data_IF_170598000092
#
_entry.id   IF_170598000092
#
_cell.length_a   1.000
_cell.length_b   1.000
_cell.length_c   1.000
_cell.angle_alpha   90.00
_cell.angle_beta   90.00
_cell.angle_gamma   90.00
#
_symmetry.space_group_name_H-M   'P 1'
#
loop_
_entity.id
_entity.type
_entity.pdbx_description
1 polymer ?
#
# COMPACT_ATOMS: atom_id res chain seq x y z
N UNK A 1 39.94 -23.14 63.73
CA UNK A 1 39.83 -22.41 62.67
C UNK A 1 39.41 -23.00 61.19
N UNK A 2 39.26 -22.45 59.90
CA UNK A 2 38.10 -22.99 58.93
C UNK A 2 38.48 -24.12 58.39
N UNK A 3 37.55 -24.96 58.12
CA UNK A 3 37.40 -25.99 56.55
C UNK A 3 37.30 -25.38 55.60
N UNK A 4 37.76 -25.48 54.50
CA UNK A 4 36.94 -25.31 53.25
C UNK A 4 37.34 -26.62 52.07
N UNK A 5 36.86 -27.52 52.10
CA UNK A 5 36.12 -28.24 50.79
C UNK A 5 35.75 -27.05 49.48
N UNK A 6 36.44 -28.05 48.49
CA UNK A 6 36.06 -26.74 47.85
C UNK A 6 35.35 -28.06 46.35
N UNK A 7 34.19 -27.37 46.30
CA UNK A 7 33.13 -28.06 45.04
C UNK A 7 33.93 -27.46 44.12
N UNK A 8 33.96 -28.61 43.25
CA UNK A 8 34.18 -28.77 41.51
C UNK A 8 32.82 -28.53 41.11
N UNK A 9 31.98 -27.76 40.19
CA UNK A 9 30.83 -27.61 39.34
C UNK A 9 31.35 -27.46 38.36
N UNK A 10 30.83 -29.01 37.32
CA UNK A 10 31.42 -29.40 35.96
C UNK A 10 29.88 -29.13 35.08
N UNK A 11 30.20 -27.57 35.16
CA UNK A 11 29.47 -27.08 33.71
C UNK A 11 29.16 -27.79 32.48
N UNK A 12 28.42 -28.47 32.32
CA UNK A 12 28.06 -29.36 31.14
C UNK A 12 27.23 -28.44 30.20
N UNK A 13 27.51 -27.93 29.24
CA UNK A 13 27.57 -26.47 28.33
C UNK A 13 26.47 -27.28 27.35
N UNK A 14 25.68 -27.66 27.43
CA UNK A 14 24.72 -28.41 26.30
C UNK A 14 24.83 -27.18 24.78
N UNK A 15 25.98 -27.55 23.86
CA UNK A 15 25.96 -26.65 22.68
C UNK A 15 24.69 -27.24 22.01
N UNK A 16 23.68 -26.87 21.80
CA UNK A 16 22.69 -26.73 20.77
C UNK A 16 23.68 -27.03 19.30
N UNK A 17 23.23 -27.97 18.14
CA UNK A 17 23.80 -27.55 16.84
C UNK A 17 23.00 -26.59 16.60
N UNK A 18 23.57 -25.76 16.10
CA UNK A 18 22.82 -24.65 15.24
C UNK A 18 23.14 -25.70 13.37
N UNK A 19 22.13 -26.86 13.56
CA UNK A 19 21.45 -27.13 11.71
C UNK A 19 21.53 -26.25 10.93
N UNK A 20 22.33 -26.52 9.91
CA UNK A 20 22.19 -25.68 8.73
C UNK A 20 20.97 -25.82 7.95
N UNK A 21 20.25 -24.19 7.72
CA UNK A 21 18.92 -23.84 7.41
C UNK A 21 18.63 -24.65 6.03
N UNK A 22 18.61 -26.21 5.89
CA UNK A 22 17.99 -26.36 4.55
C UNK A 22 17.02 -25.54 4.52
N UNK A 23 17.29 -24.67 3.17
CA UNK A 23 16.28 -23.93 2.47
C UNK A 23 14.68 -24.64 1.85
N UNK A 24 15.42 -25.87 1.47
CA UNK A 24 13.99 -26.69 1.47
C UNK A 24 13.00 -26.79 2.46
N UNK A 25 13.06 -26.45 3.61
CA UNK A 25 11.88 -26.69 5.01
C UNK A 25 11.15 -25.56 5.12
N UNK A 26 11.58 -24.37 4.68
CA UNK A 26 10.69 -23.49 4.52
C UNK A 26 11.31 -22.22 4.26
N UNK A 27 10.01 -21.53 3.31
CA UNK A 27 10.75 -20.55 2.41
C UNK A 27 9.77 -19.14 2.59
N UNK A 28 10.15 -18.40 2.92
CA UNK A 28 9.31 -17.24 2.95
C UNK A 28 9.07 -16.13 1.04
N UNK A 29 8.62 -15.65 0.81
CA UNK A 29 8.44 -14.73 -0.42
C UNK A 29 7.09 -13.99 -0.25
N UNK A 30 7.49 -12.85 -0.39
CA UNK A 30 6.51 -11.83 -0.18
C UNK A 30 5.82 -11.43 -1.77
N UNK A 31 4.65 -11.93 -1.87
CA UNK A 31 3.67 -11.55 -3.20
C UNK A 31 3.65 -9.84 -3.83
N UNK A 32 4.43 -9.02 -2.55
CA UNK A 32 4.42 -7.64 -3.14
C UNK A 32 6.20 -7.51 -3.18
N UNK A 33 6.13 -6.24 -4.24
CA UNK A 33 7.24 -5.56 -4.28
C UNK A 33 8.34 -4.68 -3.01
N UNK A 34 9.35 -4.73 -3.22
CA UNK A 34 9.69 -3.81 -1.77
C UNK A 34 9.32 -2.50 -2.05
N UNK A 35 8.65 -2.19 -2.83
CA UNK A 35 8.07 -0.59 -2.52
C UNK A 35 6.86 -0.42 -2.44
N UNK A 36 6.01 -1.81 -2.42
CA UNK A 36 4.55 -1.20 -2.34
C UNK A 36 4.23 -1.79 -1.06
N UNK A 37 5.11 -1.49 0.21
CA UNK A 37 4.71 -1.45 1.45
C UNK A 37 4.33 -0.49 2.41
N UNK A 38 3.00 -0.11 2.37
CA UNK A 38 2.28 0.89 2.95
C UNK A 38 1.48 0.45 3.96
N UNK A 39 1.31 1.41 5.02
CA UNK A 39 0.42 1.44 5.83
C UNK A 39 -1.18 1.37 5.92
N UNK A 40 -2.03 0.63 6.34
CA UNK A 40 -3.18 -0.19 6.40
C UNK A 40 -3.45 -0.99 5.09
N UNK A 41 -2.57 -1.42 4.26
CA UNK A 41 -2.48 -2.62 3.16
C UNK A 41 -2.34 -3.81 3.80
N UNK A 42 -3.32 -5.12 2.85
CA UNK A 42 -2.87 -6.25 3.49
C UNK A 42 -1.80 -6.76 2.41
N UNK A 43 -0.61 -7.01 2.78
CA UNK A 43 0.37 -7.51 2.27
C UNK A 43 0.61 -9.13 2.62
N UNK A 44 0.06 -9.63 1.57
CA UNK A 44 0.49 -11.41 1.33
C UNK A 44 1.71 -11.52 1.40
N UNK A 45 2.30 -12.60 1.82
CA UNK A 45 3.01 -13.73 2.01
C UNK A 45 2.92 -15.04 1.05
N UNK A 46 3.74 -15.58 0.76
CA UNK A 46 3.51 -17.03 0.33
C UNK A 46 4.52 -17.68 1.52
N UNK A 47 4.35 -18.42 2.23
CA UNK A 47 5.16 -19.92 3.37
C UNK A 47 5.12 -21.00 2.34
N UNK A 48 6.48 -21.46 2.41
CA UNK A 48 6.74 -22.66 1.00
C UNK A 48 7.48 -23.93 2.11
N UNK A 49 7.21 -24.87 1.84
CA UNK A 49 8.23 -25.92 2.49
C UNK A 49 7.68 -27.00 3.08
N UNK A 50 8.63 -28.26 3.48
CA UNK A 50 7.97 -29.32 4.41
C UNK A 50 7.47 -28.69 5.74
N UNK A 51 8.16 -27.79 6.03
CA UNK A 51 7.48 -27.49 7.53
C UNK A 51 5.93 -26.97 7.65
N UNK A 52 5.64 -26.07 6.40
CA UNK A 52 4.08 -25.84 6.38
C UNK A 52 3.20 -26.62 5.71
N UNK A 53 3.75 -28.19 5.10
CA UNK A 53 2.68 -28.96 4.76
C UNK A 53 2.52 -29.95 5.78
N UNK A 54 3.66 -30.39 6.26
CA UNK A 54 3.47 -31.23 7.52
C UNK A 54 3.82 -31.39 9.02
N UNK A 55 4.16 -29.60 9.22
CA UNK A 55 4.34 -29.29 10.63
C UNK A 55 3.55 -28.73 10.77
N UNK A 56 2.90 -28.39 11.97
CA UNK A 56 2.30 -26.85 12.84
C UNK A 56 2.78 -26.00 12.99
N UNK A 57 2.29 -25.10 12.48
CA UNK A 57 2.20 -23.70 12.57
C UNK A 57 2.21 -22.99 14.43
N UNK A 58 3.06 -22.57 14.81
CA UNK A 58 3.28 -22.38 16.13
C UNK A 58 3.39 -20.84 16.42
N UNK A 59 3.49 -19.59 15.41
CA UNK A 59 3.40 -18.27 15.63
C UNK A 59 3.94 -17.07 14.35
N UNK A 60 3.47 -16.33 14.90
CA UNK A 60 4.20 -15.27 14.21
C UNK A 60 4.93 -14.35 15.07
N UNK A 61 6.32 -13.86 15.17
CA UNK A 61 6.79 -13.02 15.44
C UNK A 61 7.20 -11.62 14.95
N UNK A 62 7.00 -10.40 14.89
CA UNK A 62 6.78 -9.20 14.25
C UNK A 62 7.63 -8.31 15.59
N UNK A 63 9.21 -8.12 14.69
CA UNK A 63 9.76 -6.78 15.33
C UNK A 63 9.83 -5.89 14.86
N UNK A 64 9.50 -4.82 15.30
CA UNK A 64 9.43 -3.43 14.58
C UNK A 64 10.38 -1.93 15.23
N UNK A 65 10.98 -1.82 14.42
CA UNK A 65 11.81 -0.58 15.40
C UNK A 65 11.09 0.31 15.77
N UNK A 66 10.23 1.42 15.80
CA UNK A 66 9.32 2.21 16.37
C UNK A 66 8.21 1.63 17.55
N UNK A 67 7.72 0.46 17.11
CA UNK A 67 6.26 0.01 17.97
C UNK A 67 5.91 0.07 17.32
N UNK A 68 5.64 -0.45 15.66
CA UNK A 68 4.14 0.09 14.82
C UNK A 68 3.15 -0.65 15.34
N UNK A 69 1.91 -0.72 15.17
CA UNK A 69 1.18 -1.89 14.94
C UNK A 69 0.98 -2.25 13.69
N UNK A 70 1.57 -3.79 13.89
CA UNK A 70 1.41 -4.74 13.08
C UNK A 70 0.46 -6.04 12.98
N UNK A 71 0.28 -6.17 12.57
CA UNK A 71 -0.57 -8.01 12.74
C UNK A 71 -0.09 -8.43 11.52
N UNK A 72 -0.39 -10.15 11.88
CA UNK A 72 -0.71 -10.93 10.58
C UNK A 72 -1.32 -11.93 10.99
N UNK A 73 -2.38 -12.35 10.04
CA UNK A 73 -3.41 -13.46 10.18
C UNK A 73 -2.91 -14.85 9.22
N UNK A 74 -3.09 -15.68 9.40
CA UNK A 74 -2.55 -16.82 8.86
C UNK A 74 -3.96 -17.20 7.50
N UNK A 75 -4.23 -17.42 6.50
CA UNK A 75 -5.30 -17.17 5.52
C UNK A 75 -5.99 -18.82 5.77
N UNK A 76 -7.38 -18.55 5.86
CA UNK A 76 -8.12 -20.05 6.64
C UNK A 76 -8.20 -20.39 5.13
N UNK A 77 -8.38 -20.66 4.19
CA UNK A 77 -8.25 -20.90 2.82
C UNK A 77 -7.23 -21.57 2.15
N UNK A 78 -5.97 -20.97 2.60
CA UNK A 78 -4.76 -20.90 1.81
C UNK A 78 -3.82 -20.94 2.96
N UNK A 79 -3.30 -22.11 3.15
CA UNK A 79 -2.96 -22.45 4.54
C UNK A 79 -1.09 -21.71 4.33
N UNK A 80 -0.47 -21.63 3.63
CA UNK A 80 0.56 -21.37 2.60
C UNK A 80 0.54 -19.47 2.66
N UNK A 81 -0.98 -18.95 2.67
CA UNK A 81 -0.65 -17.39 2.57
C UNK A 81 -1.01 -17.00 4.06
N UNK A 82 -0.13 -15.60 4.20
CA UNK A 82 -0.27 -15.05 5.46
C UNK A 82 -0.33 -13.58 4.94
N UNK A 83 -1.10 -12.42 6.25
CA UNK A 83 -1.62 -11.51 5.42
C UNK A 83 -1.05 -10.72 6.59
N UNK A 84 0.16 -10.04 6.44
CA UNK A 84 0.61 -8.49 7.34
C UNK A 84 -0.22 -7.29 7.05
N UNK A 85 -0.79 -6.46 7.95
CA UNK A 85 -1.19 -5.30 7.95
C UNK A 85 -0.69 -4.60 9.41
N UNK A 86 -0.16 -3.41 8.73
CA UNK A 86 0.47 -2.45 10.00
C UNK A 86 -0.32 -1.25 9.73
N UNK A 87 -0.74 -0.44 10.65
CA UNK A 87 -1.18 0.51 10.91
C UNK A 87 -0.59 1.69 10.54
N UNK A 88 0.75 1.96 11.09
CA UNK A 88 1.86 3.16 11.08
C UNK A 88 3.22 2.44 9.88
N UNK A 89 3.99 3.68 9.42
CA UNK A 89 5.21 3.40 8.95
C UNK A 89 6.37 2.69 9.87
N UNK A 90 6.48 2.10 9.55
CA UNK A 90 8.10 1.11 10.20
C UNK A 90 8.78 0.30 9.61
N UNK A 91 10.14 -0.01 9.62
CA UNK A 91 11.01 -1.14 9.90
C UNK A 91 10.59 -2.23 10.67
N UNK A 92 10.39 -3.44 9.67
CA UNK A 92 9.98 -4.49 10.49
C UNK A 92 10.49 -5.98 10.33
N UNK A 93 10.77 -6.35 10.78
CA UNK A 93 11.12 -7.89 10.72
C UNK A 93 10.07 -9.13 10.93
N UNK A 94 9.83 -10.29 10.17
CA UNK A 94 8.96 -10.96 10.62
C UNK A 94 9.13 -12.21 10.64
N UNK A 95 9.06 -13.06 11.76
CA UNK A 95 9.99 -14.19 11.51
C UNK A 95 8.53 -15.20 12.20
N UNK A 96 8.49 -16.49 11.31
CA UNK A 96 7.43 -17.88 11.18
C UNK A 96 8.26 -18.76 11.56
N UNK A 97 7.24 -19.49 12.82
CA UNK A 97 7.88 -20.24 13.39
C UNK A 97 6.77 -21.70 12.94
N UNK A 98 7.48 -22.58 12.73
CA UNK A 98 6.79 -23.75 12.59
C UNK A 98 7.17 -25.25 13.12
N UNK A 99 6.16 -26.16 13.94
CA UNK A 99 6.89 -27.27 14.48
C UNK A 99 7.18 -28.60 13.30
N UNK A 100 7.59 -29.02 13.51
CA UNK A 100 7.68 -30.36 12.78
C UNK A 100 8.98 -31.73 13.32
N UNK A 101 8.52 -32.71 13.40
CA UNK A 101 9.03 -34.05 13.65
C UNK A 101 10.10 -33.44 15.48
N UNK A 102 9.40 -32.68 16.19
CA UNK A 102 9.69 -32.20 17.92
C UNK A 102 10.11 -31.16 17.45
N UNK A 103 10.40 -30.50 16.58
CA UNK A 103 11.94 -29.49 16.27
C UNK A 103 11.10 -28.70 15.66
N UNK A 104 11.54 -27.12 16.02
CA UNK A 104 11.29 -25.63 15.72
C UNK A 104 11.69 -25.06 14.60
N UNK A 105 11.27 -24.69 13.77
CA UNK A 105 11.90 -24.17 12.58
C UNK A 105 11.23 -22.40 12.43
N UNK A 106 12.49 -21.92 12.30
CA UNK A 106 12.54 -20.41 12.36
C UNK A 106 13.13 -19.71 10.79
N UNK A 107 11.75 -19.12 9.96
CA UNK A 107 12.36 -18.28 9.32
C UNK A 107 12.24 -16.93 9.67
N UNK A 108 12.81 -16.14 9.39
CA UNK A 108 12.47 -14.97 9.15
C UNK A 108 12.26 -13.91 8.18
N UNK A 109 11.93 -12.79 7.50
CA UNK A 109 11.82 -11.89 6.75
C UNK A 109 11.98 -10.60 6.81
N UNK A 110 12.73 -9.68 6.63
CA UNK A 110 12.96 -8.06 6.43
C UNK A 110 14.74 -7.55 6.62
N UNK A 111 14.89 -6.76 6.81
CA UNK A 111 14.10 -5.44 6.95
C UNK A 111 13.04 -5.10 5.83
N UNK A 112 12.03 -4.73 6.64
CA UNK A 112 10.97 -4.51 5.71
C UNK A 112 10.38 -3.21 6.14
N UNK A 113 10.62 -2.45 5.24
CA UNK A 113 10.30 -1.00 4.84
C UNK A 113 8.90 -0.28 4.47
N UNK A 114 7.87 -0.22 5.33
CA UNK A 114 6.46 -0.12 5.64
C UNK A 114 6.84 1.64 5.74
N UNK A 115 6.45 2.17 4.53
CA UNK A 115 6.55 3.49 4.05
C UNK A 115 5.30 4.62 3.43
N UNK A 116 5.18 5.45 3.68
CA UNK A 116 3.66 6.26 2.87
C UNK A 116 4.14 5.73 1.52
N UNK A 117 3.31 5.82 0.51
CA UNK A 117 3.54 5.54 -1.04
C UNK A 117 4.08 7.26 -1.41
N UNK A 118 4.72 6.63 -2.41
CA UNK A 118 5.43 7.66 -3.09
C UNK A 118 4.21 8.00 -3.83
N UNK A 119 3.88 9.66 -3.90
CA UNK A 119 2.82 10.10 -4.64
C UNK A 119 2.77 10.39 -6.27
N UNK A 120 3.96 9.71 -6.63
CA UNK A 120 3.77 9.77 -7.87
C UNK A 120 3.77 8.10 -8.44
N UNK A 121 3.50 7.20 -7.41
CA UNK A 121 3.79 5.76 -8.01
C UNK A 121 2.30 5.01 -7.97
N UNK A 122 1.69 6.49 -7.37
CA UNK A 122 -0.27 5.77 -7.38
C UNK A 122 -0.58 7.04 -8.54
N UNK A 123 -0.95 5.55 -9.62
CA UNK A 123 -1.16 5.93 -11.00
C UNK A 123 -3.11 5.74 -10.64
N UNK A 124 -3.45 6.87 -9.89
CA UNK A 124 -5.06 6.55 -9.55
C UNK A 124 -5.46 7.27 -11.36
N UNK A 125 -6.30 6.85 -11.77
CA UNK A 125 -6.55 6.97 -12.68
C UNK A 125 -7.75 8.36 -12.78
N UNK A 126 -8.26 9.09 -11.29
CA UNK A 126 -8.29 9.75 -11.04
C UNK A 126 -7.44 10.68 -9.61
N UNK A 127 -6.56 11.22 -9.78
CA UNK A 127 -5.89 11.81 -9.19
C UNK A 127 -6.68 12.90 -7.91
N UNK A 128 -5.70 13.03 -6.60
CA UNK A 128 -6.97 13.97 -5.54
C UNK A 128 -7.21 14.98 -5.88
N UNK A 129 -8.06 15.66 -7.01
CA UNK A 129 -8.63 16.81 -6.22
C UNK A 129 -10.24 16.13 -6.71
N UNK A 130 -11.38 17.52 -6.54
CA UNK A 130 -12.62 17.00 -6.69
C UNK A 130 -13.01 16.59 -7.87
N UNK A 131 -13.84 15.63 -8.28
CA UNK A 131 -13.57 14.67 -9.75
C UNK A 131 -13.70 16.19 -10.67
N UNK A 132 -12.69 15.51 -11.86
CA UNK A 132 -12.95 16.55 -12.61
C UNK A 132 -14.13 17.49 -13.01
N UNK A 133 -15.34 16.99 -13.25
CA UNK A 133 -16.80 17.14 -13.44
C UNK A 133 -17.13 18.08 -12.42
N UNK A 134 -16.70 18.15 -10.86
CA UNK A 134 -17.06 19.15 -9.77
C UNK A 134 -16.60 20.01 -10.14
N UNK A 135 -14.76 20.48 -10.47
CA UNK A 135 -14.01 21.03 -10.29
C UNK A 135 -14.65 22.21 -11.85
N UNK A 136 -14.86 21.25 -12.82
CA UNK A 136 -15.86 22.04 -13.80
C UNK A 136 -17.01 22.64 -13.93
N UNK A 137 -17.95 22.31 -12.80
CA UNK A 137 -19.11 23.12 -12.32
C UNK A 137 -18.92 23.94 -11.83
N UNK A 138 -17.91 24.00 -10.86
CA UNK A 138 -17.30 25.29 -10.08
C UNK A 138 -16.98 26.07 -11.27
N UNK A 139 -16.10 25.83 -11.82
CA UNK A 139 -15.30 27.23 -12.68
C UNK A 139 -16.66 27.36 -13.67
N UNK A 140 -17.68 26.49 -14.30
CA UNK A 140 -18.94 27.04 -14.97
C UNK A 140 -19.38 27.92 -14.28
N UNK A 141 -20.33 27.84 -12.91
CA UNK A 141 -20.96 28.61 -11.81
C UNK A 141 -20.07 29.92 -12.14
N UNK A 142 -19.05 29.85 -11.86
CA UNK A 142 -18.19 31.17 -11.89
C UNK A 142 -18.05 32.14 -13.08
N UNK A 143 -17.81 31.21 -14.48
CA UNK A 143 -17.73 32.20 -15.38
C UNK A 143 -18.10 32.31 -16.80
N UNK A 144 -19.19 30.83 -16.49
CA UNK A 144 -20.51 30.75 -18.30
C UNK A 144 -21.52 31.04 -17.38
N UNK A 145 -22.37 30.80 -16.12
CA UNK A 145 -23.56 31.24 -15.76
C UNK A 145 -24.11 32.12 -15.88
N UNK A 146 -23.75 33.31 -16.39
CA UNK A 146 -24.28 34.86 -16.39
C UNK A 146 -25.02 34.75 -17.62
N UNK A 147 -24.59 34.36 -18.65
CA UNK A 147 -24.77 33.56 -19.93
C UNK A 147 -25.59 32.54 -20.05
N UNK A 148 -25.05 31.50 -20.11
CA UNK A 148 -25.14 30.56 -20.17
C UNK A 148 -25.74 29.69 -19.11
N UNK A 149 -27.32 30.08 -18.65
CA UNK A 149 -28.48 29.43 -17.57
C UNK A 149 -29.64 29.27 -18.47
N UNK A 150 -29.87 27.96 -18.54
CA UNK A 150 -29.41 26.86 -17.72
C UNK A 150 -28.62 25.88 -18.66
N UNK A 151 -26.94 25.44 -18.18
CA UNK A 151 -25.98 24.82 -18.62
C UNK A 151 -26.99 23.14 -20.29
N UNK A 152 -27.67 22.85 -19.70
CA UNK A 152 -28.55 22.02 -20.50
C UNK A 152 -28.88 22.38 -22.09
N UNK A 153 -28.88 24.25 -22.64
CA UNK A 153 -29.22 24.47 -23.52
C UNK A 153 -28.43 24.11 -24.70
N UNK A 154 -27.48 23.51 -24.34
CA UNK A 154 -26.05 23.26 -25.40
C UNK A 154 -26.07 21.90 -25.35
N UNK A 155 -26.22 21.42 -26.23
CA UNK A 155 -26.01 19.65 -26.51
C UNK A 155 -24.86 19.03 -26.17
N UNK A 156 -25.01 17.54 -25.96
CA UNK A 156 -23.89 16.56 -25.64
C UNK A 156 -22.74 16.23 -26.91
N UNK A 157 -21.99 17.67 -26.93
CA UNK A 157 -20.63 17.59 -27.19
C UNK A 157 -19.48 17.06 -26.82
N UNK A 158 -18.69 16.53 -27.04
CA UNK A 158 -17.39 15.98 -26.80
C UNK A 158 -16.63 16.76 -25.84
N UNK A 159 -15.75 16.47 -24.55
CA UNK A 159 -15.00 17.57 -24.21
C UNK A 159 -14.11 18.20 -25.04
N UNK A 160 -13.62 17.28 -25.76
CA UNK A 160 -12.66 18.30 -27.06
C UNK A 160 -13.20 18.99 -28.02
N UNK A 161 -14.54 18.84 -28.11
CA UNK A 161 -15.71 20.26 -29.19
C UNK A 161 -15.47 21.57 -28.06
N UNK A 162 -15.83 21.04 -27.04
CA UNK A 162 -16.46 22.14 -25.99
C UNK A 162 -14.84 23.34 -25.63
N UNK A 163 -13.98 22.48 -25.41
CA UNK A 163 -12.87 22.93 -25.46
C UNK A 163 -12.48 23.78 -26.36
N UNK A 164 -12.58 23.03 -27.74
CA UNK A 164 -11.98 24.21 -28.53
C UNK A 164 -13.04 25.21 -28.93
N UNK A 165 -14.21 25.16 -28.83
CA UNK A 165 -15.11 26.35 -29.02
C UNK A 165 -14.60 27.44 -27.90
N UNK A 166 -14.29 26.65 -26.24
CA UNK A 166 -13.94 27.64 -25.48
C UNK A 166 -12.56 29.09 -25.92
N UNK A 167 -11.61 27.96 -26.97
CA UNK A 167 -10.39 28.39 -26.98
C UNK A 167 -10.43 29.66 -28.42
N UNK A 168 -11.34 28.99 -29.22
CA UNK A 168 -11.75 29.36 -30.68
C UNK A 168 -12.64 30.56 -30.67
N UNK A 169 -13.70 30.57 -29.97
CA UNK A 169 -14.99 31.61 -30.40
C UNK A 169 -14.45 32.80 -30.09
N UNK A 170 -14.13 33.56 -30.75
CA UNK A 170 -13.95 35.22 -30.93
C UNK A 170 -15.13 35.91 -29.92
N UNK A 171 -15.90 35.70 -29.63
CA UNK A 171 -17.03 36.16 -28.11
C UNK A 171 -16.35 35.60 -27.14
N UNK A 172 -15.94 34.42 -27.31
CA UNK A 172 -15.74 34.08 -25.50
C UNK A 172 -13.79 34.34 -25.29
N UNK A 173 -13.00 34.09 -26.33
CA UNK A 173 -12.05 35.19 -26.28
C UNK A 173 -11.64 36.88 -25.63
N UNK A 174 -13.26 36.82 -26.20
CA UNK A 174 -13.11 38.68 -25.75
C UNK A 174 -13.32 38.95 -24.14
N UNK A 175 -13.82 37.54 -23.69
CA UNK A 175 -14.09 38.13 -22.01
C UNK A 175 -12.84 37.81 -21.07
N UNK A 176 -12.30 38.27 -20.31
CA UNK A 176 -11.37 39.01 -19.57
C UNK A 176 -11.33 37.91 -18.35
N UNK A 177 -12.48 37.37 -17.96
CA UNK A 177 -12.40 36.32 -16.83
C UNK A 177 -12.11 35.12 -17.33
N UNK A 178 -11.97 34.76 -18.43
CA UNK A 178 -11.83 33.52 -19.26
C UNK A 178 -10.21 32.93 -19.68
N UNK A 179 -9.80 34.42 -19.71
CA UNK A 179 -8.37 34.18 -19.90
C UNK A 179 -7.76 34.39 -19.01
N UNK A 180 -7.56 34.07 -17.68
CA UNK A 180 -6.99 33.85 -16.56
C UNK A 180 -6.90 32.39 -16.32
N UNK A 181 -8.22 31.57 -17.00
CA UNK A 181 -8.29 30.63 -16.88
C UNK A 181 -7.04 29.41 -17.30
N UNK A 182 -6.92 28.59 -16.79
CA UNK A 182 -5.60 27.58 -17.29
C UNK A 182 -5.88 26.18 -18.46
N UNK A 183 -5.38 25.91 -18.66
CA UNK A 183 -5.37 24.34 -19.59
C UNK A 183 -6.48 23.75 -18.96
N UNK A 184 -5.75 23.37 -17.71
CA UNK A 184 -6.14 22.58 -17.06
C UNK A 184 -7.81 22.87 -16.53
N UNK A 185 -8.27 23.94 -15.90
CA UNK A 185 -9.54 24.54 -15.99
C UNK A 185 -10.29 24.19 -16.99
N UNK A 186 -9.90 24.98 -18.45
CA UNK A 186 -10.54 24.50 -19.53
C UNK A 186 -10.82 23.30 -19.26
N UNK A 187 -10.01 22.44 -19.85
CA UNK A 187 -10.46 20.83 -19.55
C UNK A 187 -11.29 20.67 -18.37
N UNK A 188 -11.25 21.09 -17.03
CA UNK A 188 -12.33 20.59 -16.47
C UNK A 188 -13.67 21.18 -16.88
N UNK A 189 -14.07 22.43 -17.30
CA UNK A 189 -15.38 22.84 -17.59
C UNK A 189 -15.64 22.15 -18.55
N UNK A 190 -14.78 21.82 -19.81
CA UNK A 190 -15.35 21.03 -20.84
C UNK A 190 -15.33 19.32 -20.28
N UNK A 191 -14.73 19.15 -19.57
CA UNK A 191 -15.37 17.52 -18.77
C UNK A 191 -16.91 17.40 -18.44
N UNK A 192 -17.21 18.26 -17.29
CA UNK A 192 -17.95 18.97 -16.75
C UNK A 192 -19.45 18.91 -17.96
N UNK A 193 -19.21 19.98 -18.87
CA UNK A 193 -20.38 19.77 -19.96
C UNK A 193 -20.54 18.79 -20.68
N UNK A 194 -19.43 17.74 -20.74
CA UNK A 194 -19.84 16.79 -21.96
C UNK A 194 -20.28 15.46 -21.01
N UNK A 195 -20.36 16.32 -19.41
CA UNK A 195 -21.51 14.79 -19.28
C UNK A 195 -22.73 15.21 -18.99
N UNK A 196 -23.21 16.31 -19.52
CA UNK A 196 -24.74 16.83 -19.50
C UNK A 196 -25.53 16.65 -21.14
#
# INVERSE_FOLDING_TARGET
MWKRLGSFLLAVAFALPLQADDGSLLQIQSLYGANGWVPGQLLPFRVTGSAISQGKFRGVKITSETGADCRVMRDPFLPEIFLLKCADTDKLSVEFAFEMDGSVYRRSIGPIDVKVPDPNFIVDPNPTGPPITQVGRQLYSSHCVSCHNPPASKSRRSAATIKSAIQTNGQMMAIPSLSTLTADELNAIAAYLGTL
#
